data_IF_145950061065
#
_entry.id   IF_145950061065
#
_cell.length_a   1.000
_cell.length_b   1.000
_cell.length_c   1.000
_cell.angle_alpha   90.00
_cell.angle_beta   90.00
_cell.angle_gamma   90.00
#
_symmetry.space_group_name_H-M   'P 1'
#
loop_
_entity.id
_entity.type
_entity.pdbx_description
1 polymer ?
#
# COMPACT_ATOMS: atom_id res chain seq x y z
N UNK A 1 -5.39 4.37 25.11
CA UNK A 1 -5.44 4.81 23.61
C UNK A 1 -4.89 6.42 23.45
N UNK A 2 -3.99 6.96 22.57
CA UNK A 2 -3.35 8.59 22.93
C UNK A 2 -4.46 8.63 21.58
N UNK A 3 -5.45 9.32 22.04
CA UNK A 3 -6.59 10.15 20.88
C UNK A 3 -5.97 11.33 19.97
N UNK A 4 -4.35 11.04 20.04
CA UNK A 4 -3.88 12.18 18.86
C UNK A 4 -2.96 11.50 17.65
N UNK A 5 -3.06 9.92 18.13
CA UNK A 5 -1.86 9.19 17.35
C UNK A 5 -2.35 8.15 16.56
N UNK A 6 -2.49 7.52 15.51
CA UNK A 6 -2.64 7.00 14.54
C UNK A 6 -1.69 6.02 13.90
N UNK A 7 -1.93 4.50 14.35
CA UNK A 7 -0.69 3.94 14.05
C UNK A 7 -1.32 2.97 12.79
N UNK A 8 -0.01 3.59 11.67
CA UNK A 8 -0.50 2.68 10.49
C UNK A 8 0.60 1.49 10.28
N UNK A 9 -0.06 0.60 10.37
CA UNK A 9 1.08 -0.81 10.82
C UNK A 9 0.83 -1.77 9.62
N UNK A 10 2.13 -1.35 9.16
CA UNK A 10 3.11 -2.29 7.68
C UNK A 10 3.10 -3.82 8.44
N UNK A 11 2.62 -4.32 6.95
CA UNK A 11 2.41 -5.90 7.33
C UNK A 11 3.10 -6.93 6.20
N UNK A 12 3.83 -7.95 6.41
CA UNK A 12 4.58 -8.28 5.38
C UNK A 12 5.74 -8.02 4.87
N UNK A 13 6.55 -7.76 6.25
CA UNK A 13 7.83 -6.13 5.92
C UNK A 13 8.91 -7.71 5.22
N UNK A 14 9.74 -6.63 4.34
CA UNK A 14 10.56 -7.93 3.33
C UNK A 14 11.77 -7.64 4.26
N UNK A 15 11.84 -7.88 5.10
CA UNK A 15 13.00 -8.27 6.12
C UNK A 15 12.58 -8.56 7.43
N UNK A 16 10.75 -8.62 7.55
CA UNK A 16 10.72 -9.82 8.51
C UNK A 16 11.17 -11.47 8.35
N UNK A 17 11.03 -11.63 9.75
CA UNK A 17 11.29 -13.41 10.09
C UNK A 17 10.44 -14.10 9.42
N UNK A 18 10.43 -13.94 7.70
CA UNK A 18 9.53 -15.10 7.18
C UNK A 18 9.32 -16.78 7.26
N UNK A 19 10.52 -16.89 7.62
CA UNK A 19 10.71 -18.10 8.16
C UNK A 19 9.55 -18.59 9.25
N UNK A 20 9.66 -17.79 10.44
CA UNK A 20 8.59 -17.63 11.63
C UNK A 20 6.84 -17.74 11.33
N UNK A 21 7.30 -16.78 10.42
CA UNK A 21 5.78 -16.56 9.84
C UNK A 21 5.00 -17.07 8.63
N UNK A 22 5.86 -18.03 8.02
CA UNK A 22 5.31 -18.41 6.99
C UNK A 22 4.15 -19.79 6.86
N UNK A 23 3.65 -19.58 7.56
CA UNK A 23 2.25 -20.01 8.10
C UNK A 23 0.92 -19.72 8.04
N UNK A 24 1.32 -18.10 8.11
CA UNK A 24 -0.28 -16.94 7.63
C UNK A 24 0.39 -16.42 6.91
N UNK A 25 -1.03 -16.14 6.25
CA UNK A 25 -1.26 -15.15 5.36
C UNK A 25 -1.14 -13.52 5.93
N UNK A 26 -1.15 -12.81 4.63
CA UNK A 26 -1.35 -11.27 4.66
C UNK A 26 -2.08 -11.26 5.32
N UNK A 27 -3.38 -11.38 4.86
CA UNK A 27 -4.52 -11.30 5.62
C UNK A 27 -5.14 -11.09 7.03
N UNK A 28 -4.60 -12.81 7.25
CA UNK A 28 -4.21 -12.89 8.86
C UNK A 28 -3.55 -12.08 9.95
N UNK A 29 -2.70 -11.70 9.01
CA UNK A 29 -1.23 -10.57 9.75
C UNK A 29 -1.80 -9.30 9.51
N UNK A 30 -3.10 -8.98 8.65
CA UNK A 30 -3.66 -7.93 8.66
C UNK A 30 -4.73 -7.53 9.93
N UNK A 31 -5.50 -8.85 10.01
CA UNK A 31 -6.52 -9.07 10.93
C UNK A 31 -6.29 -9.01 12.50
N UNK A 32 -4.83 -9.76 12.89
CA UNK A 32 -4.22 -9.89 13.86
C UNK A 32 -3.43 -7.83 14.09
N UNK A 33 -3.23 -7.10 13.17
CA UNK A 33 -2.65 -5.89 13.25
C UNK A 33 -3.71 -4.88 13.99
N UNK A 34 -5.10 -5.40 12.95
CA UNK A 34 -6.80 -4.44 13.36
C UNK A 34 -7.02 -4.87 15.13
N UNK A 35 -6.87 -6.17 15.57
CA UNK A 35 -7.69 -6.30 16.46
C UNK A 35 -6.39 -5.86 18.36
N UNK A 36 -5.24 -5.69 17.47
CA UNK A 36 -3.93 -5.32 18.20
C UNK A 36 -3.86 -3.66 18.49
N UNK A 37 -4.98 -3.02 17.75
CA UNK A 37 -4.67 -1.70 17.79
C UNK A 37 -4.48 -0.77 16.64
N UNK A 38 -3.84 -1.10 15.70
CA UNK A 38 -4.01 -0.65 14.22
C UNK A 38 -4.99 0.39 13.81
N UNK A 39 -5.01 1.72 13.33
CA UNK A 39 -5.75 2.39 13.21
C UNK A 39 -6.18 2.34 11.48
N UNK A 40 -4.87 2.01 10.39
CA UNK A 40 -4.78 1.50 9.19
C UNK A 40 -3.38 0.34 9.07
N UNK A 41 -3.83 0.20 7.74
CA UNK A 41 -3.07 -1.32 6.97
C UNK A 41 -2.00 -0.93 6.43
N UNK A 42 -0.72 -1.47 6.02
CA UNK A 42 0.04 -0.64 4.94
C UNK A 42 0.52 -2.36 4.47
N UNK A 43 -0.02 -2.27 3.20
CA UNK A 43 0.19 -3.93 2.22
C UNK A 43 1.75 -3.57 1.54
N UNK A 44 2.27 -4.22 1.86
CA UNK A 44 3.69 -4.36 1.44
C UNK A 44 4.17 -5.38 -0.05
N UNK A 45 4.50 -5.58 -0.84
CA UNK A 45 5.19 -6.57 -1.83
C UNK A 45 5.85 -6.96 -1.11
N UNK A 46 6.41 -8.59 -1.67
CA UNK A 46 7.84 -9.08 -0.77
C UNK A 46 8.50 -8.65 -1.38
N UNK A 47 8.98 -7.75 -2.61
CA UNK A 47 10.37 -7.71 -2.74
C UNK A 47 10.35 -6.24 -3.03
N UNK A 48 11.61 -5.63 -2.71
CA UNK A 48 11.76 -4.29 -2.91
C UNK A 48 11.13 -3.53 -4.20
N UNK A 49 10.48 -2.49 -4.28
CA UNK A 49 9.81 -2.02 -5.54
C UNK A 49 9.28 -2.61 -6.46
N UNK A 50 8.72 -3.97 -6.16
CA UNK A 50 7.48 -4.73 -6.26
C UNK A 50 6.40 -4.32 -5.60
N UNK A 51 5.21 -4.14 -5.96
CA UNK A 51 3.55 -4.47 -5.63
C UNK A 51 3.03 -5.54 -4.94
N UNK A 52 2.00 -5.42 -4.12
CA UNK A 52 1.10 -6.96 -4.00
C UNK A 52 0.59 -6.53 -5.48
N UNK A 53 -0.12 -7.75 -5.55
CA UNK A 53 -1.55 -8.31 -6.37
C UNK A 53 -2.38 -7.47 -6.12
N UNK A 54 -3.62 -7.34 -6.77
CA UNK A 54 -4.48 -6.85 -6.38
C UNK A 54 -5.68 -7.41 -6.17
N UNK A 55 -5.52 -8.72 -6.46
CA UNK A 55 -6.34 -10.09 -5.46
C UNK A 55 -5.28 -10.45 -3.92
N UNK A 56 -4.37 -9.81 -3.48
CA UNK A 56 -3.98 -9.83 -2.41
C UNK A 56 -4.51 -8.32 -1.41
N UNK A 57 -4.35 -7.59 -2.50
CA UNK A 57 -4.66 -6.24 -1.58
C UNK A 57 -6.23 -6.16 -0.86
N UNK A 58 -7.28 -7.08 -2.33
CA UNK A 58 -8.27 -7.52 -2.00
C UNK A 58 -8.66 -8.25 -0.67
N UNK A 59 -7.70 -9.33 -0.71
CA UNK A 59 -8.34 -10.47 0.57
C UNK A 59 -7.87 -9.50 1.60
N UNK A 60 -6.98 -8.54 1.90
CA UNK A 60 -6.81 -7.74 3.16
C UNK A 60 -8.07 -6.47 3.50
N UNK A 61 -8.51 -6.00 1.98
CA UNK A 61 -9.49 -5.39 2.83
C UNK A 61 -10.80 -5.45 2.65
N UNK A 62 -11.14 -7.05 2.26
CA UNK A 62 -12.06 -7.53 2.70
C UNK A 62 -12.36 -8.12 4.41
N UNK A 63 -11.19 -8.36 5.29
CA UNK A 63 -11.04 -8.87 6.05
C UNK A 63 -10.88 -7.97 7.08
N UNK A 64 -10.35 -6.80 6.64
CA UNK A 64 -10.18 -5.50 7.98
C UNK A 64 -11.28 -4.63 7.60
N UNK A 65 -11.82 -3.63 8.74
CA UNK A 65 -12.58 -2.53 8.38
C UNK A 65 -12.10 -1.77 8.72
N UNK A 66 -10.76 -1.25 8.85
CA UNK A 66 -9.78 -0.31 8.85
C UNK A 66 -9.40 0.02 7.56
N UNK A 67 -8.47 1.68 7.47
CA UNK A 67 -8.05 1.93 5.76
C UNK A 67 -7.08 1.10 5.56
N UNK A 68 -7.18 0.97 4.60
CA UNK A 68 -6.04 -0.28 3.66
C UNK A 68 -5.13 0.51 2.64
N UNK A 69 -4.04 0.93 2.97
CA UNK A 69 -2.97 1.64 2.20
C UNK A 69 -1.92 0.60 1.27
N UNK A 70 -1.01 1.24 0.52
CA UNK A 70 -0.24 0.10 -0.21
C UNK A 70 1.03 0.86 -0.21
N UNK A 71 2.48 0.10 0.09
CA UNK A 71 3.20 0.80 0.68
C UNK A 71 4.56 0.13 -0.11
N UNK A 72 4.33 -0.34 -1.34
CA UNK A 72 5.41 -0.38 -2.64
C UNK A 72 5.52 -0.78 -3.91
N UNK A 73 5.74 -0.72 -4.86
CA UNK A 73 5.91 -1.03 -6.19
C UNK A 73 4.53 -0.08 -6.84
N UNK A 74 3.74 0.85 -6.57
CA UNK A 74 2.96 1.35 -6.91
C UNK A 74 3.55 2.88 -7.97
N UNK A 75 2.73 2.36 -9.17
CA UNK A 75 3.14 3.29 -10.37
C UNK A 75 2.04 3.48 -11.46
N UNK A 76 2.19 4.37 -12.79
CA UNK A 76 1.09 4.61 -13.56
C UNK A 76 0.73 3.72 -13.76
N UNK A 77 1.08 2.34 -13.91
CA UNK A 77 0.48 1.39 -14.84
C UNK A 77 -0.25 0.32 -13.97
N UNK A 78 -0.41 0.59 -12.48
CA UNK A 78 -0.66 -0.45 -11.99
C UNK A 78 -1.61 0.19 -10.91
N UNK A 79 -1.68 1.26 -10.64
CA UNK A 79 -2.32 2.38 -9.80
C UNK A 79 -3.75 1.94 -9.78
N UNK A 80 -4.19 2.02 -10.93
CA UNK A 80 -5.68 1.55 -11.73
C UNK A 80 -6.17 0.40 -10.43
N UNK A 81 -5.44 -0.58 -11.08
CA UNK A 81 -6.30 -2.04 -10.24
C UNK A 81 -6.01 -1.81 -9.02
N UNK A 82 -4.71 -1.37 -8.06
CA UNK A 82 -4.36 -1.36 -6.89
C UNK A 82 -5.75 -0.64 -6.41
N UNK A 83 -5.45 0.67 -6.30
CA UNK A 83 -6.52 1.48 -5.77
C UNK A 83 -7.87 1.63 -5.72
N UNK A 84 -8.46 0.94 -6.69
CA UNK A 84 -9.98 -0.17 -7.37
C UNK A 84 -10.23 -0.65 -5.58
N UNK A 85 -9.05 -1.13 -5.24
CA UNK A 85 -9.23 -1.63 -3.80
C UNK A 85 -8.80 -1.08 -2.63
N UNK A 86 -7.62 -0.09 -2.21
CA UNK A 86 -7.06 0.46 -1.36
C UNK A 86 -7.26 1.96 -0.99
N UNK A 87 -7.41 2.38 -0.20
CA UNK A 87 -7.34 3.94 0.02
C UNK A 87 -6.84 4.58 -0.29
N UNK A 88 -5.29 4.07 -0.29
CA UNK A 88 -4.21 5.28 -1.15
C UNK A 88 -2.85 4.45 -0.73
N UNK A 89 -1.74 5.06 -1.11
CA UNK A 89 -0.57 4.27 -1.29
C UNK A 89 0.71 5.09 -1.07
N UNK A 90 1.47 5.00 -0.66
CA UNK A 90 2.50 5.18 -0.41
C UNK A 90 3.77 5.44 -1.23
N UNK A 91 4.33 6.09 -1.60
CA UNK A 91 5.06 6.19 -2.79
C UNK A 91 6.73 6.77 -2.87
N UNK A 92 7.79 6.03 -3.28
CA UNK A 92 9.03 6.36 -3.34
C UNK A 92 9.24 6.52 -4.16
N UNK A 93 10.22 5.60 -4.35
CA UNK A 93 11.43 5.61 -5.80
C UNK A 93 10.81 6.10 -6.73
N UNK A 94 9.14 5.01 -7.80
CA UNK A 94 8.94 5.86 -8.39
C UNK A 94 8.54 7.04 -8.91
N UNK A 95 8.14 8.27 -7.41
CA UNK A 95 8.78 9.84 -7.91
C UNK A 95 10.03 10.16 -7.83
N UNK A 96 11.10 9.54 -7.97
CA UNK A 96 11.98 9.92 -8.09
C UNK A 96 12.65 9.70 -8.98
N UNK A 97 13.83 10.47 -9.68
CA UNK A 97 14.45 10.44 -11.19
C UNK A 97 15.30 9.27 -11.15
N UNK A 98 14.83 8.31 -12.19
CA UNK A 98 15.95 6.89 -12.91
C UNK A 98 15.68 5.83 -11.31
N UNK A 99 14.06 6.19 -10.71
CA UNK A 99 13.74 5.09 -9.56
C UNK A 99 14.71 5.04 -8.33
N UNK A 100 15.59 5.85 -8.63
CA UNK A 100 16.53 5.73 -7.43
C UNK A 100 15.83 6.71 -6.11
N UNK A 101 16.02 6.29 -5.17
CA UNK A 101 14.87 6.75 -3.97
C UNK A 101 16.25 8.01 -3.28
N UNK A 102 17.76 7.55 -3.51
CA UNK A 102 18.61 8.69 -3.41
C UNK A 102 18.36 10.22 -4.24
N UNK A 103 17.75 9.84 -5.17
CA UNK A 103 17.53 11.05 -6.51
C UNK A 103 16.55 12.17 -5.98
N UNK A 104 16.19 13.23 -6.52
CA UNK A 104 15.15 14.26 -5.75
C UNK A 104 14.37 13.71 -6.68
N UNK A 105 12.60 14.29 -6.49
CA UNK A 105 11.35 13.53 -6.79
C UNK A 105 11.63 14.45 -8.41
N UNK A 106 10.81 13.57 -9.43
CA UNK A 106 10.36 14.14 -10.20
C UNK A 106 9.16 14.68 -10.63
N UNK A 107 9.40 16.17 -10.91
CA UNK A 107 8.14 16.73 -10.71
C UNK A 107 6.91 16.14 -12.00
N UNK A 108 7.61 15.74 -13.02
CA UNK A 108 6.86 15.30 -14.13
C UNK A 108 5.94 13.65 -13.93
N UNK A 109 7.22 13.06 -13.37
CA UNK A 109 6.24 12.16 -12.82
C UNK A 109 5.40 12.08 -11.73
N UNK A 110 5.42 12.66 -10.92
CA UNK A 110 4.24 12.84 -10.04
C UNK A 110 2.99 13.53 -10.86
N UNK A 111 2.82 14.45 -11.65
CA UNK A 111 1.71 14.81 -12.70
C UNK A 111 1.26 14.02 -13.25
N UNK A 112 1.93 12.89 -14.07
CA UNK A 112 1.56 12.21 -15.07
C UNK A 112 1.06 10.94 -14.15
N UNK A 113 1.45 10.53 -12.93
CA UNK A 113 0.64 10.10 -12.33
C UNK A 113 -0.59 10.11 -11.24
N UNK A 114 -0.56 11.79 -10.70
CA UNK A 114 -1.92 11.57 -10.34
C UNK A 114 -2.77 12.55 -11.36
N UNK A 115 -1.98 12.58 -12.32
CA UNK A 115 -3.64 12.35 -13.34
C UNK A 115 -4.44 11.13 -13.98
N UNK A 116 -3.90 10.14 -13.75
CA UNK A 116 -4.35 8.98 -13.38
C UNK A 116 -5.16 8.80 -12.53
N UNK A 117 -4.69 8.76 -11.06
CA UNK A 117 -5.54 9.00 -9.80
C UNK A 117 -6.67 10.02 -9.59
N UNK A 118 -6.58 10.89 -10.18
CA UNK A 118 -7.48 11.94 -10.30
C UNK A 118 -8.36 11.60 -11.49
N UNK A 119 -8.52 10.60 -12.34
CA UNK A 119 -9.55 9.96 -13.30
C UNK A 119 -10.00 9.17 -12.58
N UNK A 120 -9.05 7.90 -11.84
CA UNK A 120 -10.10 7.01 -10.75
C UNK A 120 -11.24 7.35 -10.22
N UNK A 121 -10.30 8.79 -9.53
CA UNK A 121 -11.58 8.95 -7.97
C UNK A 121 -12.71 9.73 -8.56
N UNK A 122 -12.84 10.10 -9.86
CA UNK A 122 -13.40 11.00 -10.85
C UNK A 122 -14.73 9.17 -11.37
N UNK A 123 -14.13 8.73 -11.35
CA UNK A 123 -14.63 7.36 -11.72
C UNK A 123 -15.62 6.74 -10.82
N UNK A 124 -15.19 7.01 -9.64
CA UNK A 124 -16.31 6.35 -8.53
C UNK A 124 -17.01 7.29 -8.03
N UNK A 125 -16.63 8.98 -7.77
CA UNK A 125 -18.18 9.65 -7.42
C UNK A 125 -19.09 9.95 -8.28
N UNK A 126 -19.06 8.82 -9.67
CA UNK A 126 -19.90 9.39 -10.70
C UNK A 126 -20.95 7.95 -10.42
#
# INVERSE_FOLDING_TARGET
RAQEIQFFCDINVKHGSHFIISDRSVAEQAHDAETEGADAIIVTGFETGKAPTPEKVKEVCDIVNIPVFIGSGVNEKNVHDLLRFAQGAIIGSYFKRDNDWKKEVDKDRVKSFMKVVNQLRSEIES
#
